data_IF_890464555905
#
_entry.id   IF_890464555905
#
_cell.length_a   1.000
_cell.length_b   1.000
_cell.length_c   1.000
_cell.angle_alpha   90.00
_cell.angle_beta   90.00
_cell.angle_gamma   90.00
#
_symmetry.space_group_name_H-M   'P 1'
#
loop_
_entity.id
_entity.type
_entity.pdbx_description
1 polymer ?
#
# COMPACT_ATOMS: atom_id res chain seq x y z
N UNK A 1 8.58 -51.33 17.68
CA UNK A 1 8.49 -50.51 16.40
C UNK A 1 7.06 -50.12 16.15
N UNK A 2 6.91 -49.14 15.06
CA UNK A 2 5.64 -48.05 14.98
C UNK A 2 5.45 -49.24 13.99
N UNK A 3 4.66 -50.06 14.12
CA UNK A 3 4.10 -50.66 13.12
C UNK A 3 2.36 -50.31 12.99
N UNK A 4 2.34 -49.90 11.64
CA UNK A 4 0.54 -50.22 11.43
C UNK A 4 0.36 -48.86 10.32
N UNK A 5 -0.77 -49.05 9.91
CA UNK A 5 -1.33 -47.82 8.68
C UNK A 5 -1.52 -46.39 9.26
N UNK A 6 -2.07 -46.97 10.33
CA UNK A 6 -2.40 -45.73 11.18
C UNK A 6 -1.20 -45.06 11.72
N UNK A 7 -0.20 -45.53 12.06
CA UNK A 7 0.68 -44.74 12.56
C UNK A 7 1.48 -44.01 11.23
N UNK A 8 1.63 -44.67 10.01
CA UNK A 8 1.79 -43.71 8.94
C UNK A 8 1.14 -42.01 8.74
N UNK A 9 -0.29 -42.91 8.36
CA UNK A 9 -1.75 -41.47 9.32
C UNK A 9 -1.21 -40.67 10.03
N UNK A 10 -0.86 -40.84 11.32
CA UNK A 10 -0.16 -40.18 12.19
C UNK A 10 0.61 -39.32 12.00
N UNK A 11 2.15 -39.53 11.14
CA UNK A 11 3.35 -39.33 10.89
C UNK A 11 3.19 -38.12 9.78
N UNK A 12 1.92 -38.85 8.80
CA UNK A 12 1.71 -37.79 7.77
C UNK A 12 0.84 -36.69 7.95
N UNK A 13 0.00 -36.72 9.49
CA UNK A 13 -0.23 -35.63 9.86
C UNK A 13 0.45 -34.21 10.77
N UNK A 14 1.72 -35.05 11.33
CA UNK A 14 1.99 -34.17 12.12
C UNK A 14 3.23 -33.56 10.95
N UNK A 15 3.92 -34.27 10.06
CA UNK A 15 4.63 -33.62 9.06
C UNK A 15 3.35 -31.87 8.75
N UNK A 16 2.33 -32.82 7.85
CA UNK A 16 1.34 -31.61 7.54
C UNK A 16 1.52 -30.33 8.21
N UNK A 17 1.10 -30.71 9.02
CA UNK A 17 0.49 -30.02 10.50
C UNK A 17 2.00 -28.51 10.38
N UNK A 18 2.99 -29.18 11.07
CA UNK A 18 4.38 -28.53 10.90
C UNK A 18 4.37 -27.61 9.61
N UNK A 19 4.92 -28.37 8.70
CA UNK A 19 4.51 -27.91 7.14
C UNK A 19 3.86 -26.80 7.01
N UNK A 20 2.36 -26.83 7.42
CA UNK A 20 1.27 -25.77 6.97
C UNK A 20 1.73 -24.55 8.30
N UNK A 21 2.13 -24.96 9.68
CA UNK A 21 2.30 -23.79 10.32
C UNK A 21 3.89 -23.09 9.98
N UNK A 22 4.98 -24.16 9.73
CA UNK A 22 5.63 -22.65 9.22
C UNK A 22 5.41 -21.91 8.39
N UNK A 23 4.51 -22.76 6.76
CA UNK A 23 4.66 -21.86 5.98
C UNK A 23 3.78 -20.71 6.28
N UNK A 24 2.93 -20.82 6.96
CA UNK A 24 1.86 -20.05 7.62
C UNK A 24 2.71 -18.86 8.57
N UNK A 25 3.22 -19.18 9.35
CA UNK A 25 4.17 -18.55 10.28
C UNK A 25 4.95 -17.53 9.30
N UNK A 26 5.97 -18.09 8.43
CA UNK A 26 6.52 -17.60 6.81
C UNK A 26 6.15 -15.86 6.81
N UNK A 27 4.57 -16.55 6.00
CA UNK A 27 4.21 -15.66 5.67
C UNK A 27 3.71 -14.36 6.49
N UNK A 28 3.52 -14.28 7.77
CA UNK A 28 3.43 -13.96 9.01
C UNK A 28 4.16 -13.08 9.44
N UNK A 29 5.42 -13.56 9.63
CA UNK A 29 6.24 -13.38 9.72
C UNK A 29 7.20 -12.08 8.67
N UNK A 30 7.07 -12.83 7.50
CA UNK A 30 7.89 -11.29 6.66
C UNK A 30 6.72 -10.64 6.88
N UNK A 31 5.18 -10.38 7.13
CA UNK A 31 4.32 -9.24 6.99
C UNK A 31 4.89 -8.43 8.12
N UNK A 32 5.26 -9.31 9.37
CA UNK A 32 5.12 -8.64 10.58
C UNK A 32 6.90 -7.42 10.63
N UNK A 33 7.59 -8.25 10.07
CA UNK A 33 8.81 -7.56 9.55
C UNK A 33 9.07 -6.10 8.49
N UNK A 34 7.62 -5.60 8.07
CA UNK A 34 7.47 -4.77 8.01
C UNK A 34 7.35 -3.60 8.51
N UNK A 35 6.30 -4.10 9.46
CA UNK A 35 5.88 -3.01 10.85
C UNK A 35 6.74 -2.86 11.77
N UNK A 36 7.90 -3.93 11.70
CA UNK A 36 8.81 -3.18 13.06
C UNK A 36 9.21 -1.77 12.82
N UNK A 37 9.53 -0.99 14.21
CA UNK A 37 10.11 0.35 14.01
C UNK A 37 11.38 0.34 12.59
N UNK A 38 11.74 1.40 12.02
CA UNK A 38 12.90 1.55 11.83
C UNK A 38 14.04 2.49 12.51
N UNK A 39 15.07 2.98 12.46
CA UNK A 39 15.94 3.18 13.28
C UNK A 39 15.63 4.46 13.85
N UNK A 40 14.44 5.51 13.25
CA UNK A 40 14.34 6.27 14.16
C UNK A 40 12.95 6.17 15.24
N UNK A 41 12.82 4.69 15.26
CA UNK A 41 11.75 4.02 16.42
C UNK A 41 10.28 3.92 15.80
N UNK A 42 9.97 4.41 14.22
CA UNK A 42 8.70 4.59 14.11
C UNK A 42 8.75 3.03 12.76
N UNK A 43 7.47 3.04 12.70
CA UNK A 43 7.05 2.09 11.60
C UNK A 43 6.55 2.82 10.23
N UNK A 44 6.73 2.34 9.34
CA UNK A 44 6.37 3.28 7.91
C UNK A 44 4.40 3.49 8.05
N UNK A 45 3.76 2.36 8.70
CA UNK A 45 2.28 3.25 9.23
C UNK A 45 2.17 4.46 10.38
N UNK A 46 3.55 4.68 10.98
CA UNK A 46 3.14 5.54 11.72
C UNK A 46 3.60 6.98 11.05
N UNK A 47 4.58 6.71 10.30
CA UNK A 47 5.26 7.75 9.11
C UNK A 47 3.51 8.48 8.25
N UNK A 48 3.47 7.41 7.97
CA UNK A 48 1.96 7.86 6.96
C UNK A 48 0.92 8.11 7.92
N UNK A 49 0.55 7.66 8.91
CA UNK A 49 -0.02 8.46 9.82
C UNK A 49 -0.05 9.73 9.83
N UNK A 50 1.66 10.30 10.38
CA UNK A 50 2.03 11.28 10.87
C UNK A 50 1.71 12.29 9.31
N UNK A 51 2.42 11.88 8.12
CA UNK A 51 1.93 12.60 7.36
C UNK A 51 0.64 13.24 6.32
N UNK A 52 -0.20 11.92 6.70
CA UNK A 52 -2.07 12.63 7.03
C UNK A 52 -2.28 13.67 8.07
N UNK A 53 -1.67 13.92 9.12
CA UNK A 53 -2.45 14.27 10.17
C UNK A 53 -1.89 15.74 9.77
N UNK A 54 -0.32 16.03 9.68
CA UNK A 54 0.83 17.06 8.98
C UNK A 54 -0.16 17.73 7.93
N UNK A 55 -0.70 16.94 6.96
CA UNK A 55 -0.89 17.78 5.54
C UNK A 55 -2.56 18.04 5.51
N UNK A 56 -3.33 17.05 5.87
CA UNK A 56 -4.77 17.16 5.98
C UNK A 56 -5.68 17.98 5.76
N UNK A 57 -4.94 19.75 6.25
CA UNK A 57 -5.37 21.02 6.18
C UNK A 57 -5.16 21.73 5.11
N UNK A 58 -3.82 20.83 4.62
CA UNK A 58 -3.40 21.65 3.16
C UNK A 58 -4.48 21.20 1.94
N UNK A 59 -5.40 20.35 2.01
CA UNK A 59 -6.08 19.27 0.66
C UNK A 59 -7.68 20.43 0.76
N UNK A 60 -7.33 21.37 -0.80
CA UNK A 60 -8.36 21.85 -1.63
C UNK A 60 -9.80 20.42 -1.73
N UNK A 61 -10.97 20.89 -1.78
CA UNK A 61 -12.31 20.10 -2.07
C UNK A 61 -12.26 19.37 -3.52
N UNK A 62 -11.79 20.38 -4.23
CA UNK A 62 -11.62 19.56 -5.77
C UNK A 62 -10.72 18.35 -5.90
N UNK A 63 -9.31 18.59 -4.91
CA UNK A 63 -8.76 17.59 -5.14
C UNK A 63 -9.15 16.34 -4.35
N UNK A 64 -9.87 16.32 -3.03
CA UNK A 64 -9.98 15.75 -2.12
C UNK A 64 -11.33 14.56 -3.34
N UNK A 65 -12.01 15.19 -4.11
CA UNK A 65 -12.82 14.41 -5.61
C UNK A 65 -11.75 13.94 -6.20
N UNK A 66 -10.90 14.55 -6.84
CA UNK A 66 -9.71 13.85 -7.87
C UNK A 66 -9.04 12.30 -7.39
N UNK A 67 -8.72 12.59 -5.86
CA UNK A 67 -8.32 11.58 -5.17
C UNK A 67 -9.30 10.55 -5.21
N UNK A 68 -10.52 10.35 -4.94
CA UNK A 68 -12.06 9.56 -4.97
C UNK A 68 -12.00 9.01 -6.04
N UNK A 69 -12.00 10.12 -7.51
CA UNK A 69 -11.72 9.35 -8.40
C UNK A 69 -10.68 8.41 -8.88
N UNK A 70 -9.57 8.77 -8.16
CA UNK A 70 -8.37 8.11 -8.79
C UNK A 70 -8.41 6.12 -7.90
N UNK A 71 -9.20 6.53 -6.90
CA UNK A 71 -9.60 5.65 -5.98
C UNK A 71 -10.61 4.35 -6.62
N UNK A 72 -11.76 5.01 -7.33
CA UNK A 72 -12.42 4.54 -8.27
C UNK A 72 -12.53 2.98 -8.43
N UNK A 73 -11.35 2.93 -9.65
CA UNK A 73 -11.09 1.46 -9.72
C UNK A 73 -10.74 0.38 -9.01
N UNK A 74 -10.47 0.68 -7.72
CA UNK A 74 -10.58 -0.29 -6.48
C UNK A 74 -11.19 -0.67 -5.85
N UNK A 75 -11.24 -2.21 -5.82
CA UNK A 75 -12.80 -2.71 -5.51
C UNK A 75 -12.94 -2.24 -3.69
N UNK A 76 -13.94 -2.38 -3.52
CA UNK A 76 -14.73 -1.61 -2.31
C UNK A 76 -14.27 -1.91 -1.25
N UNK A 77 -13.95 -3.33 -0.25
CA UNK A 77 -13.65 -3.74 0.24
C UNK A 77 -11.75 -2.97 0.24
N UNK A 78 -11.45 -2.34 -0.77
CA UNK A 78 -9.52 -2.17 -0.42
C UNK A 78 -9.86 -0.84 -0.48
N UNK A 79 -10.76 0.07 -1.06
CA UNK A 79 -10.84 1.53 -1.33
C UNK A 79 -10.60 2.39 -0.19
N UNK A 80 -10.53 2.09 0.95
CA UNK A 80 -10.39 2.63 2.09
C UNK A 80 -8.97 2.94 2.18
N UNK A 81 -8.24 1.62 2.11
CA UNK A 81 -6.90 0.95 2.11
C UNK A 81 -5.97 1.87 1.12
N UNK A 82 -6.69 1.67 0.00
CA UNK A 82 -5.82 2.26 -1.13
C UNK A 82 -5.62 3.77 -1.43
N UNK A 83 -7.04 4.50 -0.46
CA UNK A 83 -7.15 6.00 -0.03
C UNK A 83 -6.29 6.30 0.80
N UNK A 84 -6.32 5.58 1.62
CA UNK A 84 -5.62 5.92 3.11
C UNK A 84 -4.10 6.19 2.70
N UNK A 85 -3.20 4.92 2.00
CA UNK A 85 -2.02 4.59 1.30
C UNK A 85 -1.41 6.25 0.38
N UNK A 86 -2.34 6.32 -0.38
CA UNK A 86 -2.57 7.13 -1.27
C UNK A 86 -2.31 8.61 -0.62
N UNK A 87 -3.37 9.24 0.11
CA UNK A 87 -3.12 10.11 0.80
C UNK A 87 -1.85 10.26 1.56
N UNK A 88 -1.54 9.30 2.27
CA UNK A 88 -0.14 9.49 3.11
C UNK A 88 1.43 9.50 2.24
N UNK A 89 1.00 8.97 0.60
CA UNK A 89 1.71 9.66 0.02
C UNK A 89 1.99 10.42 -0.96
N UNK A 90 1.05 11.20 -0.85
CA UNK A 90 0.58 12.73 -1.06
C UNK A 90 1.37 13.82 -0.19
N UNK A 91 0.75 13.43 1.70
CA UNK A 91 1.09 13.97 1.95
C UNK A 91 2.73 13.98 2.22
N UNK A 92 3.20 12.82 2.65
CA UNK A 92 4.74 12.84 2.50
C UNK A 92 5.29 13.59 1.51
N UNK A 93 4.90 13.72 0.48
CA UNK A 93 5.68 14.48 -0.65
C UNK A 93 4.81 16.29 -0.68
N UNK A 94 4.01 16.51 -0.49
CA UNK A 94 3.54 17.85 0.22
C UNK A 94 4.40 18.56 1.63
N UNK A 95 4.18 17.55 2.32
CA UNK A 95 5.27 17.91 3.58
C UNK A 95 6.62 17.73 3.63
N UNK A 96 7.59 17.04 2.23
CA UNK A 96 8.52 17.35 2.17
C UNK A 96 9.00 18.42 1.40
N UNK A 97 8.35 19.16 0.72
CA UNK A 97 8.36 20.22 -0.17
C UNK A 97 8.00 21.55 0.56
N UNK A 98 7.56 21.33 1.30
CA UNK A 98 6.94 22.56 2.54
C UNK A 98 6.05 23.41 1.80
N UNK A 99 4.89 22.60 1.19
CA UNK A 99 3.96 22.94 0.24
C UNK A 99 2.91 23.66 1.08
N UNK A 100 2.47 24.82 0.70
CA UNK A 100 1.42 25.64 1.07
C UNK A 100 0.06 24.98 1.57
N UNK A 101 -0.23 23.93 0.30
CA UNK A 101 -1.51 23.38 -0.17
C UNK A 101 -0.79 22.26 -1.45
N UNK A 102 -1.86 21.60 -1.03
CA UNK A 102 -1.71 20.10 -2.08
C UNK A 102 -2.15 20.68 -3.32
N UNK A 103 -1.34 20.34 -4.65
CA UNK A 103 -1.62 20.61 -5.66
C UNK A 103 -2.40 19.74 -6.42
N UNK A 104 -2.72 19.63 -7.85
CA UNK A 104 -3.02 18.52 -8.61
C UNK A 104 -1.66 17.75 -9.05
N UNK A 105 -0.62 18.53 -8.85
CA UNK A 105 0.66 17.65 -9.19
C UNK A 105 1.19 16.86 -8.31
N UNK A 106 1.11 17.39 -6.80
CA UNK A 106 1.11 16.60 -5.53
C UNK A 106 0.65 15.46 -5.90
N UNK A 107 -0.99 15.36 -6.37
CA UNK A 107 -1.98 14.09 -6.03
C UNK A 107 -1.38 13.22 -7.09
N UNK A 108 -1.08 13.49 -8.41
CA UNK A 108 -0.83 12.80 -9.60
C UNK A 108 0.64 11.85 -9.26
N UNK A 109 1.74 12.48 -8.83
CA UNK A 109 3.30 11.78 -8.32
C UNK A 109 2.52 10.69 -6.98
N UNK A 110 1.60 11.35 -6.23
CA UNK A 110 1.87 10.22 -4.78
C UNK A 110 0.63 9.22 -5.16
N UNK A 111 0.05 9.16 -6.44
CA UNK A 111 -0.65 8.02 -6.86
C UNK A 111 0.15 7.18 -7.48
N UNK A 112 1.13 7.38 -8.52
CA UNK A 112 2.49 6.93 -8.92
C UNK A 112 3.02 6.28 -8.43
N UNK A 113 3.73 7.15 -7.34
CA UNK A 113 4.40 6.63 -6.00
C UNK A 113 4.06 5.29 -5.07
N UNK A 114 2.40 5.92 -4.77
CA UNK A 114 1.73 4.73 -3.81
C UNK A 114 1.27 3.36 -4.79
N UNK A 115 1.17 3.42 -5.89
CA UNK A 115 0.46 2.20 -6.79
C UNK A 115 1.64 1.16 -6.91
N UNK A 116 1.98 0.14 -6.55
CA UNK A 116 2.64 -0.65 -6.83
C UNK A 116 3.18 -1.09 -8.34
N UNK A 117 4.30 -1.44 -8.91
CA UNK A 117 4.67 -1.52 -10.17
C UNK A 117 3.86 -2.64 -10.58
N UNK A 118 3.28 -3.45 -10.28
CA UNK A 118 2.35 -4.79 -11.03
C UNK A 118 1.01 -4.36 -11.45
N UNK A 119 0.83 -3.05 -10.51
CA UNK A 119 -0.82 -2.75 -10.79
C UNK A 119 -0.68 -1.24 -11.42
N UNK A 120 0.56 -0.97 -12.05
CA UNK A 120 0.24 0.21 -12.82
C UNK A 120 -0.41 0.42 -14.10
N UNK A 121 -0.50 -1.29 -14.96
CA UNK A 121 -0.80 -1.09 -16.51
C UNK A 121 -2.69 -0.64 -15.96
N UNK A 122 -3.18 -0.35 -14.44
CA UNK A 122 -4.62 0.46 -14.14
C UNK A 122 -4.85 1.47 -13.95
N UNK A 123 -3.46 2.22 -13.46
CA UNK A 123 -3.21 3.24 -12.57
C UNK A 123 -2.66 4.40 -14.13
N UNK A 124 -2.07 3.71 -15.46
CA UNK A 124 -2.11 4.20 -16.72
C UNK A 124 -3.30 4.32 -17.35
N UNK A 125 -4.14 2.86 -17.50
CA UNK A 125 -5.58 3.64 -17.78
C UNK A 125 -6.31 4.30 -17.05
N UNK A 126 -6.40 4.53 -15.62
CA UNK A 126 -7.18 5.52 -15.37
C UNK A 126 -6.88 6.82 -15.74
N UNK A 127 -5.50 7.61 -15.92
CA UNK A 127 -4.70 8.98 -15.69
C UNK A 127 -5.20 9.09 -17.38
N UNK A 128 -5.63 8.09 -18.37
CA UNK A 128 -5.80 8.01 -19.62
C UNK A 128 -7.06 8.64 -19.58
N UNK A 129 -8.09 7.89 -18.72
CA UNK A 129 -9.33 8.30 -18.89
C UNK A 129 -9.85 9.36 -18.16
N UNK A 130 -8.66 9.99 -17.65
CA UNK A 130 -8.83 11.04 -16.48
C UNK A 130 -8.27 12.37 -17.78
N UNK A 131 -7.79 12.03 -18.94
CA UNK A 131 -6.75 12.98 -19.91
C UNK A 131 -5.86 13.31 -19.11
N UNK A 132 -4.87 12.68 -18.45
CA UNK A 132 -4.40 13.44 -17.27
C UNK A 132 -2.36 13.32 -18.32
N UNK A 133 -1.68 13.88 -18.61
CA UNK A 133 -0.47 14.06 -19.30
C UNK A 133 0.87 13.32 -18.36
N UNK A 134 1.29 12.21 -18.73
CA UNK A 134 2.15 11.35 -17.83
C UNK A 134 3.28 11.52 -18.37
N UNK A 135 3.57 12.67 -19.45
CA UNK A 135 4.60 13.04 -20.00
C UNK A 135 5.66 13.60 -18.59
N UNK A 136 5.37 14.38 -18.12
CA UNK A 136 6.26 14.89 -16.66
C UNK A 136 6.91 13.51 -15.71
N UNK A 137 5.95 13.14 -15.81
CA UNK A 137 6.11 11.61 -14.71
C UNK A 137 6.87 10.56 -15.21
N UNK A 138 7.20 10.17 -16.12
CA UNK A 138 7.72 9.27 -16.66
C UNK A 138 8.53 8.68 -16.10
N UNK A 139 9.71 9.20 -15.53
CA UNK A 139 11.05 9.12 -14.46
C UNK A 139 10.14 8.10 -13.30
N UNK A 140 8.94 8.29 -12.84
CA UNK A 140 8.08 7.60 -11.71
C UNK A 140 7.52 6.30 -11.91
N UNK A 141 7.93 5.86 -13.36
CA UNK A 141 7.18 4.33 -13.31
C UNK A 141 8.53 3.18 -13.12
#
# INVERSE_FOLDING_TARGET
MLTGWFLWLILFWVVTMVGLLAIGGFFMFRKFLKRLPKEDGKSELDWQDFYLKETHHLWPDDLKLLLEELVSPVPELFRDIARQKIAGKIGEIAYKEKANEITREHVIRGYILATPKRDHKFLIKKLEHLNIDRTPYQHLF
#
